data_IF_903174953334
#
_entry.id   IF_903174953334
#
_cell.length_a   1.000
_cell.length_b   1.000
_cell.length_c   1.000
_cell.angle_alpha   90.00
_cell.angle_beta   90.00
_cell.angle_gamma   90.00
#
_symmetry.space_group_name_H-M   'P 1'
#
loop_
_entity.id
_entity.type
_entity.pdbx_description
1 polymer ?
#
# COMPACT_ATOMS: atom_id res chain seq x y z
N UNK A 1 -19.52 7.22 -26.12
CA UNK A 1 -18.93 6.07 -26.49
C UNK A 1 -17.46 6.33 -26.34
N UNK A 2 -16.68 6.69 -27.22
CA UNK A 2 -15.67 7.34 -27.51
C UNK A 2 -14.96 8.02 -26.43
N UNK A 3 -15.82 9.20 -25.55
CA UNK A 3 -15.20 9.47 -24.18
C UNK A 3 -15.22 8.84 -22.89
N UNK A 4 -15.98 7.76 -23.12
CA UNK A 4 -15.54 6.83 -22.10
C UNK A 4 -14.74 5.66 -22.12
N UNK A 5 -14.21 5.19 -23.40
CA UNK A 5 -12.93 4.75 -23.97
C UNK A 5 -11.54 5.63 -23.37
N UNK A 6 -11.61 6.64 -23.63
CA UNK A 6 -10.49 7.97 -22.93
C UNK A 6 -10.76 7.64 -21.62
N UNK A 7 -11.54 7.75 -20.96
CA UNK A 7 -11.67 7.88 -19.21
C UNK A 7 -10.96 6.61 -18.68
N UNK A 8 -11.66 5.06 -19.46
CA UNK A 8 -11.34 3.56 -19.01
C UNK A 8 -9.78 3.97 -18.99
N UNK A 9 -9.50 4.37 -20.06
CA UNK A 9 -8.11 4.22 -20.70
C UNK A 9 -7.37 4.85 -19.35
N UNK A 10 -7.60 6.21 -18.98
CA UNK A 10 -7.06 6.87 -18.10
C UNK A 10 -6.83 6.15 -16.74
N UNK A 11 -7.99 5.84 -16.31
CA UNK A 11 -8.58 5.10 -15.10
C UNK A 11 -7.35 3.67 -14.83
N UNK A 12 -7.01 2.67 -16.14
CA UNK A 12 -6.21 1.64 -15.81
C UNK A 12 -5.25 2.08 -15.79
N UNK A 13 -4.56 2.81 -16.78
CA UNK A 13 -3.49 3.19 -16.78
C UNK A 13 -2.80 4.23 -15.65
N UNK A 14 -3.27 4.89 -14.98
CA UNK A 14 -3.15 5.27 -14.11
C UNK A 14 -3.36 4.93 -12.79
N UNK A 15 -4.10 3.74 -12.96
CA UNK A 15 -3.62 2.82 -11.66
C UNK A 15 -2.53 1.69 -11.94
N UNK A 16 -2.12 1.38 -12.78
CA UNK A 16 -0.75 0.86 -13.36
C UNK A 16 0.20 1.80 -13.27
N UNK A 17 0.83 2.73 -13.34
CA UNK A 17 1.64 3.67 -13.55
C UNK A 17 1.70 4.92 -13.22
N UNK A 18 2.16 5.67 -11.89
CA UNK A 18 2.25 7.38 -11.21
C UNK A 18 2.05 8.33 -12.30
N UNK A 19 2.50 8.03 -13.79
CA UNK A 19 2.71 9.17 -14.82
C UNK A 19 1.39 9.04 -15.78
N UNK A 20 1.06 9.98 -16.21
CA UNK A 20 -0.42 10.15 -16.85
C UNK A 20 0.11 9.78 -18.38
N UNK A 21 -0.60 9.19 -19.21
CA UNK A 21 0.03 8.78 -20.66
C UNK A 21 -0.51 9.99 -21.54
N UNK A 22 0.11 9.95 -22.33
CA UNK A 22 0.46 10.98 -23.48
C UNK A 22 -0.68 10.77 -24.07
N UNK A 23 -1.09 12.14 -25.00
CA UNK A 23 -2.13 12.33 -25.86
C UNK A 23 -2.20 11.08 -27.41
N UNK A 24 -0.94 10.92 -27.73
CA UNK A 24 -0.48 10.03 -28.69
C UNK A 24 -0.47 8.30 -28.00
N UNK A 25 -0.10 8.03 -26.76
CA UNK A 25 -0.60 7.41 -26.43
C UNK A 25 -2.34 6.78 -25.86
N UNK A 26 -2.75 7.55 -25.89
CA UNK A 26 -4.83 7.30 -25.59
C UNK A 26 -5.13 7.28 -26.87
N UNK A 27 -4.59 8.21 -27.78
CA UNK A 27 -5.06 8.03 -28.98
C UNK A 27 -5.02 6.52 -29.91
N UNK A 28 -3.43 5.95 -29.75
CA UNK A 28 -3.22 4.59 -29.98
C UNK A 28 -3.99 3.29 -29.59
N UNK A 29 -4.02 3.55 -28.31
CA UNK A 29 -5.15 3.16 -27.02
C UNK A 29 -6.00 3.10 -27.17
N UNK A 30 -6.86 3.51 -27.60
CA UNK A 30 -8.45 3.97 -27.99
C UNK A 30 -9.00 4.19 -29.05
N UNK A 31 -8.06 4.06 -30.27
CA UNK A 31 -7.85 3.83 -31.58
C UNK A 31 -8.66 5.14 -32.33
N UNK A 32 -8.52 6.45 -31.65
CA UNK A 32 -8.82 7.84 -32.13
C UNK A 32 -7.65 8.60 -33.04
N UNK A 33 -7.77 8.53 -33.72
CA UNK A 33 -7.02 8.89 -35.21
C UNK A 33 -6.73 10.48 -35.34
N UNK A 34 -7.24 11.10 -34.28
CA UNK A 34 -6.82 12.56 -33.82
C UNK A 34 -6.63 13.15 -32.61
N UNK A 35 -5.23 13.67 -32.38
CA UNK A 35 -4.66 14.46 -31.05
C UNK A 35 -5.70 15.32 -30.80
N UNK A 36 -6.62 16.03 -31.78
CA UNK A 36 -7.23 17.19 -31.23
C UNK A 36 -8.83 16.17 -30.99
N UNK A 37 -9.21 15.10 -31.26
CA UNK A 37 -10.14 14.58 -30.79
C UNK A 37 -10.16 13.93 -29.07
N UNK A 38 -9.06 13.68 -28.85
CA UNK A 38 -8.27 13.11 -27.58
C UNK A 38 -8.62 14.75 -26.42
N UNK A 39 -8.06 15.93 -27.21
CA UNK A 39 -7.75 17.15 -26.71
C UNK A 39 -9.31 17.81 -25.97
N UNK A 40 -10.30 17.33 -26.98
CA UNK A 40 -11.57 17.82 -27.02
C UNK A 40 -12.38 16.80 -25.71
N UNK A 41 -11.98 15.72 -25.74
CA UNK A 41 -12.48 14.29 -24.75
C UNK A 41 -12.02 14.74 -23.59
N UNK A 42 -10.58 14.84 -23.29
CA UNK A 42 -10.36 15.53 -21.86
C UNK A 42 -10.70 16.80 -21.80
N UNK A 43 -11.12 17.92 -22.73
CA UNK A 43 -11.81 18.90 -22.40
C UNK A 43 -12.88 18.50 -21.49
N UNK A 44 -13.88 18.20 -22.35
CA UNK A 44 -15.30 17.59 -22.06
C UNK A 44 -14.95 16.70 -20.61
N UNK A 45 -14.31 16.03 -20.32
CA UNK A 45 -13.84 15.06 -19.36
C UNK A 45 -13.93 16.17 -17.67
N UNK A 46 -12.84 17.82 -17.89
CA UNK A 46 -12.31 18.01 -16.98
C UNK A 46 -13.57 18.93 -16.39
N UNK A 47 -14.64 19.88 -17.87
CA UNK A 47 -15.50 20.50 -17.38
C UNK A 47 -16.65 19.77 -16.84
N UNK A 48 -16.88 18.05 -16.99
CA UNK A 48 -17.65 17.72 -16.23
C UNK A 48 -17.16 17.16 -14.71
N UNK A 49 -15.77 17.54 -14.49
CA UNK A 49 -15.41 17.33 -12.88
C UNK A 49 -14.58 15.98 -13.01
N UNK A 50 -14.48 14.95 -13.88
CA UNK A 50 -13.84 13.95 -13.51
C UNK A 50 -12.61 13.54 -14.05
N UNK A 51 -11.49 14.68 -14.55
CA UNK A 51 -10.33 15.13 -14.35
C UNK A 51 -10.19 16.77 -13.91
N UNK A 52 -8.73 16.29 -13.49
CA UNK A 52 -8.22 17.86 -13.34
C UNK A 52 -6.85 17.52 -14.12
N UNK A 53 -6.50 18.96 -14.86
CA UNK A 53 -5.02 19.38 -15.49
C UNK A 53 -4.86 20.73 -14.86
N UNK A 54 -2.86 20.46 -14.53
CA UNK A 54 -2.64 21.71 -14.11
C UNK A 54 -2.08 22.34 -15.44
N UNK A 55 -2.75 23.45 -15.08
CA UNK A 55 -2.31 24.37 -16.57
C UNK A 55 -0.31 24.83 -16.74
N UNK A 56 -0.40 24.76 -17.82
CA UNK A 56 0.97 25.16 -18.32
C UNK A 56 2.27 23.55 -18.32
N UNK A 57 1.65 22.32 -17.42
CA UNK A 57 2.21 21.56 -17.38
C UNK A 57 2.02 20.39 -18.69
N UNK A 58 2.64 19.75 -19.08
CA UNK A 58 2.57 18.44 -20.12
C UNK A 58 2.27 17.14 -19.22
N UNK A 59 1.43 16.40 -19.51
CA UNK A 59 1.25 15.28 -18.61
C UNK A 59 0.78 15.14 -17.26
N UNK A 60 0.29 16.24 -16.59
CA UNK A 60 -0.90 17.11 -15.24
C UNK A 60 -1.95 16.66 -15.47
N UNK A 61 -2.87 15.30 -15.88
CA UNK A 61 -3.91 14.95 -15.37
C UNK A 61 -4.26 14.18 -14.31
N UNK A 62 -5.38 14.15 -13.59
CA UNK A 62 -5.49 14.23 -12.38
C UNK A 62 -7.25 13.53 -12.23
N UNK A 63 -7.17 11.86 -12.28
CA UNK A 63 -8.34 11.45 -11.79
C UNK A 63 -9.27 12.33 -10.65
N UNK A 64 -10.38 12.59 -11.11
CA UNK A 64 -11.16 13.27 -9.62
C UNK A 64 -11.94 11.78 -9.28
N UNK A 65 -11.76 11.66 -8.04
CA UNK A 65 -12.03 10.75 -6.95
C UNK A 65 -11.23 9.43 -7.23
N UNK A 66 -10.54 8.88 -8.40
CA UNK A 66 -9.21 8.59 -8.37
C UNK A 66 -8.26 8.74 -7.13
N UNK A 67 -7.77 8.45 -6.24
CA UNK A 67 -7.03 8.69 -5.31
C UNK A 67 -5.76 8.31 -6.21
N UNK A 68 -4.70 9.70 -6.31
CA UNK A 68 -3.56 9.07 -7.19
C UNK A 68 -3.21 7.81 -6.04
N UNK A 69 -2.81 6.72 -6.76
CA UNK A 69 -2.43 5.50 -6.30
C UNK A 69 -0.90 6.03 -5.05
N UNK A 70 -1.13 6.29 -4.44
CA UNK A 70 -0.08 6.47 -3.08
C UNK A 70 1.03 5.17 -3.47
N UNK A 71 2.20 5.77 -4.05
CA UNK A 71 3.04 4.45 -3.97
C UNK A 71 3.83 4.42 -2.28
N UNK A 72 3.34 3.10 -2.21
CA UNK A 72 3.76 2.57 -0.84
C UNK A 72 5.17 2.08 -0.64
N UNK A 73 6.09 2.21 0.09
CA UNK A 73 7.36 1.85 0.22
C UNK A 73 7.35 0.46 0.39
N UNK A 74 8.17 -0.81 0.16
CA UNK A 74 8.38 -1.93 0.23
C UNK A 74 9.58 -1.74 1.21
N UNK A 75 9.33 -2.33 2.30
CA UNK A 75 10.81 -2.11 3.25
C UNK A 75 11.61 -3.11 3.02
N UNK A 76 12.92 -3.55 2.84
CA UNK A 76 13.36 -5.03 3.44
C UNK A 76 13.55 -5.28 4.83
N UNK A 77 14.09 -4.14 4.98
CA UNK A 77 14.46 -4.54 6.59
C UNK A 77 13.80 -3.54 7.36
N UNK A 78 13.18 -4.19 8.66
CA UNK A 78 13.09 -2.68 9.73
C UNK A 78 13.50 -2.94 10.73
N UNK A 79 14.69 -2.05 10.94
CA UNK A 79 15.46 -1.82 12.03
C UNK A 79 15.38 -0.93 13.49
N UNK A 80 15.31 -1.83 14.62
CA UNK A 80 15.18 -0.82 15.47
C UNK A 80 16.51 0.59 15.90
N UNK A 81 15.42 1.61 16.17
CA UNK A 81 16.22 2.54 16.11
C UNK A 81 16.40 3.68 15.05
N UNK A 82 16.14 3.27 13.63
CA UNK A 82 15.79 3.94 12.90
C UNK A 82 14.45 4.56 12.61
N UNK A 83 14.42 5.58 11.90
CA UNK A 83 13.08 5.51 11.19
C UNK A 83 12.19 4.76 10.34
N UNK A 84 11.50 3.98 10.31
CA UNK A 84 10.93 2.89 9.93
C UNK A 84 11.14 3.13 8.50
N UNK A 85 10.79 4.65 7.38
CA UNK A 85 10.97 5.05 6.52
C UNK A 85 12.32 5.59 5.74
N UNK A 86 13.32 4.84 6.84
CA UNK A 86 15.08 5.48 6.06
C UNK A 86 14.94 5.52 4.75
N UNK A 87 15.50 5.85 3.80
CA UNK A 87 15.47 5.61 2.46
C UNK A 87 16.51 4.68 2.17
N UNK A 88 17.66 4.33 3.10
CA UNK A 88 18.47 3.30 2.41
C UNK A 88 17.86 1.69 2.39
N UNK A 89 16.39 1.65 3.13
CA UNK A 89 16.21 -0.01 2.93
C UNK A 89 14.77 -0.03 2.24
N UNK A 90 14.33 0.94 0.98
CA UNK A 90 13.40 0.70 0.45
C UNK A 90 14.07 -0.21 -0.70
N UNK A 91 13.23 -1.21 -1.03
CA UNK A 91 13.29 -2.43 -1.95
C UNK A 91 12.45 -1.72 -3.27
N UNK A 92 11.39 -1.01 -3.09
CA UNK A 92 10.26 -0.96 -4.20
C UNK A 92 9.30 -0.38 -3.82
N UNK A 93 8.01 -0.05 -4.55
CA UNK A 93 7.14 0.79 -4.21
C UNK A 93 5.92 -0.24 -4.89
N UNK A 94 4.55 -0.25 -3.73
CA UNK A 94 3.60 -0.63 -4.37
C UNK A 94 2.67 0.29 -4.15
N UNK A 95 1.95 0.08 -5.79
CA UNK A 95 0.61 1.39 -5.84
C UNK A 95 -1.06 0.95 -5.03
N UNK A 96 -1.01 1.71 -4.01
CA UNK A 96 -2.22 1.61 -3.48
C UNK A 96 -2.84 2.73 -3.09
N UNK A 97 -3.94 2.32 -3.67
CA UNK A 97 -5.43 3.38 -3.30
C UNK A 97 -5.80 4.47 -1.84
N UNK A 98 -5.02 4.71 -1.50
CA UNK A 98 -4.82 4.81 -0.20
C UNK A 98 -5.73 7.05 -0.24
N UNK A 99 -6.63 6.88 0.88
CA UNK A 99 -7.90 7.57 1.06
C UNK A 99 -7.83 8.36 2.31
N UNK A 100 -6.76 7.16 2.92
CA UNK A 100 -6.43 7.85 4.45
C UNK A 100 -5.55 9.17 4.93
N UNK A 101 -4.89 9.41 4.32
CA UNK A 101 -4.12 9.94 4.21
C UNK A 101 -2.47 9.52 5.17
N UNK A 102 -2.92 8.65 5.73
CA UNK A 102 -1.97 7.84 6.35
C UNK A 102 -0.22 7.32 6.03
N UNK A 103 0.60 7.90 6.75
CA UNK A 103 1.78 7.27 6.44
C UNK A 103 1.92 5.67 6.62
N UNK A 104 1.97 4.93 4.72
CA UNK A 104 2.17 3.53 5.01
C UNK A 104 3.52 3.20 4.60
N UNK A 105 3.78 1.31 4.80
CA UNK A 105 4.64 0.96 4.68
C UNK A 105 4.41 -0.75 4.28
N UNK A 106 4.79 -1.06 3.12
CA UNK A 106 5.07 -2.84 2.99
C UNK A 106 6.03 -3.13 3.73
N UNK A 107 6.22 -4.63 3.99
CA UNK A 107 6.99 -5.64 3.93
C UNK A 107 6.65 -7.07 3.08
N UNK A 108 7.83 -7.50 2.67
CA UNK A 108 7.56 -8.72 2.33
C UNK A 108 7.51 -9.88 3.38
N UNK A 109 6.51 -10.62 3.41
CA UNK A 109 6.58 -11.93 4.67
C UNK A 109 7.23 -12.81 3.61
N UNK A 110 7.67 -13.22 5.54
CA UNK A 110 8.79 -14.76 5.36
C UNK A 110 8.06 -15.79 6.24
N UNK A 111 7.91 -16.87 5.90
CA UNK A 111 7.31 -17.73 6.91
C UNK A 111 5.77 -17.91 6.94
N UNK A 112 5.45 -19.10 7.89
CA UNK A 112 4.27 -19.46 7.41
C UNK A 112 3.63 -19.29 9.18
N UNK A 113 3.82 -18.48 9.91
CA UNK A 113 3.22 -18.16 11.20
C UNK A 113 1.72 -17.54 11.55
N UNK A 114 1.43 -16.62 10.07
CA UNK A 114 0.22 -16.32 9.48
C UNK A 114 -0.84 -16.38 8.64
N UNK A 115 -0.74 -17.94 8.15
CA UNK A 115 -0.77 -18.89 7.01
C UNK A 115 -2.71 -19.00 7.23
N UNK A 116 -2.96 -19.06 8.23
CA UNK A 116 -4.67 -19.27 8.75
C UNK A 116 -5.64 -17.86 8.85
N UNK A 117 -4.60 -16.77 8.62
CA UNK A 117 -5.24 -15.85 8.53
C UNK A 117 -5.49 -15.22 7.15
N UNK A 118 -4.77 -16.08 5.78
CA UNK A 118 -4.72 -15.79 4.89
C UNK A 118 -3.53 -15.56 4.69
N UNK A 119 -2.41 -14.65 5.62
CA UNK A 119 -1.08 -14.07 4.75
C UNK A 119 -0.39 -15.34 5.03
N UNK A 120 0.46 -15.45 3.42
CA UNK A 120 1.43 -16.65 3.12
C UNK A 120 2.63 -16.26 3.04
N UNK A 121 3.56 -17.10 2.89
CA UNK A 121 4.82 -16.77 2.55
C UNK A 121 5.31 -16.50 1.07
N UNK A 122 5.79 -15.10 0.54
CA UNK A 122 6.26 -14.66 -0.17
C UNK A 122 5.35 -13.24 -0.72
N UNK A 123 4.03 -13.33 0.37
CA UNK A 123 3.00 -12.05 0.12
C UNK A 123 3.56 -10.85 0.75
N UNK A 124 2.95 -9.47 0.43
CA UNK A 124 2.91 -8.44 0.76
C UNK A 124 2.16 -8.16 1.65
N UNK A 125 2.45 -7.67 2.98
CA UNK A 125 1.66 -6.75 4.06
C UNK A 125 1.73 -5.38 3.77
N UNK A 126 0.61 -4.29 3.69
CA UNK A 126 0.72 -3.17 3.59
C UNK A 126 0.40 -2.71 5.06
N UNK A 127 0.78 -2.06 5.64
CA UNK A 127 0.39 -1.26 7.15
C UNK A 127 0.50 0.08 7.03
N UNK A 128 0.29 0.50 7.52
CA UNK A 128 -0.35 1.78 8.54
C UNK A 128 0.83 2.36 9.75
N UNK A 129 1.58 2.81 9.22
CA UNK A 129 2.55 3.50 10.34
C UNK A 129 1.82 4.09 11.90
N UNK A 130 1.98 3.38 12.77
CA UNK A 130 1.31 3.39 14.08
C UNK A 130 2.01 2.78 14.93
N UNK A 131 2.38 3.03 16.26
CA UNK A 131 2.50 3.05 17.79
C UNK A 131 1.71 2.32 18.58
N UNK A 132 0.02 2.22 17.77
CA UNK A 132 -0.80 1.59 18.55
C UNK A 132 -1.73 0.62 17.50
N UNK A 133 -2.10 0.15 18.83
CA UNK A 133 -3.22 -1.21 17.96
C UNK A 133 -4.08 -1.58 19.30
N UNK A 134 -5.21 -2.19 18.56
CA UNK A 134 -6.69 -2.60 19.59
C UNK A 134 -5.86 -4.07 19.75
N UNK A 135 -6.70 -4.60 20.44
CA UNK A 135 -6.77 -5.68 20.97
C UNK A 135 -7.16 -6.86 19.81
N UNK A 136 -6.83 -7.96 19.32
CA UNK A 136 -7.32 -8.42 18.28
C UNK A 136 -7.21 -8.11 16.76
N UNK A 137 -6.42 -6.83 16.45
CA UNK A 137 -5.50 -6.58 15.12
C UNK A 137 -4.36 -7.21 15.13
N UNK A 138 -4.40 -7.20 13.62
CA UNK A 138 -2.69 -7.51 12.90
C UNK A 138 -1.50 -6.76 12.97
N UNK A 139 -1.02 -6.49 13.66
CA UNK A 139 -0.02 -5.58 13.49
C UNK A 139 1.21 -6.32 12.95
N UNK A 140 2.60 -5.05 12.76
CA UNK A 140 3.72 -5.42 12.38
C UNK A 140 4.41 -5.11 13.64
N UNK A 141 5.00 -6.17 14.73
CA UNK A 141 5.73 -5.84 15.87
C UNK A 141 7.11 -5.92 15.90
N UNK A 142 7.95 -5.06 16.81
CA UNK A 142 9.25 -5.27 16.57
C UNK A 142 9.65 -5.55 18.28
N UNK A 143 10.39 -7.14 17.93
CA UNK A 143 10.98 -7.43 19.27
C UNK A 143 12.47 -7.48 19.06
N UNK A 144 13.15 -6.65 19.87
CA UNK A 144 14.44 -6.05 19.67
C UNK A 144 14.54 -5.54 18.07
N UNK A 145 15.30 -6.05 16.99
CA UNK A 145 16.04 -5.96 15.97
C UNK A 145 14.86 -6.54 14.82
N UNK A 146 14.13 -7.13 15.39
CA UNK A 146 13.57 -8.18 14.41
C UNK A 146 11.80 -7.70 14.21
N UNK A 147 11.29 -7.59 13.34
CA UNK A 147 10.01 -7.19 12.84
C UNK A 147 9.27 -8.83 12.50
N UNK A 148 7.92 -8.85 12.83
CA UNK A 148 6.73 -9.99 13.03
C UNK A 148 5.45 -9.32 12.85
N UNK A 149 4.74 -10.00 12.30
CA UNK A 149 3.73 -10.22 11.69
C UNK A 149 2.36 -11.15 12.74
N UNK A 150 1.62 -10.43 13.37
CA UNK A 150 1.04 -11.33 14.53
C UNK A 150 -0.36 -10.49 14.62
N UNK A 151 -1.33 -11.38 15.78
CA UNK A 151 -2.25 -10.76 16.25
C UNK A 151 -1.52 -10.32 17.47
N UNK A 152 -2.23 -9.12 17.86
CA UNK A 152 -1.88 -8.14 18.84
C UNK A 152 -3.07 -8.23 19.89
N UNK A 153 -2.29 -8.42 21.06
CA UNK A 153 -3.22 -8.58 22.57
C UNK A 153 -2.27 -7.67 23.96
N UNK A 154 -2.86 -7.01 24.66
CA UNK A 154 -1.93 -5.98 25.58
C UNK A 154 -2.72 -6.48 26.67
N UNK A 155 -2.09 -6.68 27.91
CA UNK A 155 -3.15 -6.82 28.98
C UNK A 155 -1.73 -6.33 30.35
N UNK A 156 -2.05 -5.15 30.50
CA UNK A 156 -1.33 -4.15 31.28
C UNK A 156 -0.28 -4.24 31.06
N UNK A 157 1.05 -4.35 31.42
CA UNK A 157 2.57 -4.93 30.85
C UNK A 157 2.81 -5.90 30.14
N UNK A 158 2.00 -7.05 29.77
CA UNK A 158 1.79 -7.70 29.08
C UNK A 158 1.61 -7.50 27.96
N UNK A 159 2.27 -8.22 26.59
CA UNK A 159 1.90 -7.98 25.39
C UNK A 159 2.26 -9.67 24.72
N UNK A 160 1.32 -10.08 24.15
CA UNK A 160 0.62 -11.21 23.45
C UNK A 160 0.60 -11.27 21.89
N UNK A 161 1.92 -11.82 21.58
CA UNK A 161 1.65 -11.68 19.79
C UNK A 161 1.04 -12.86 19.21
N UNK A 162 0.15 -13.51 19.17
CA UNK A 162 -0.37 -14.95 18.55
C UNK A 162 -0.27 -14.64 16.94
N UNK A 163 0.03 -16.34 16.39
CA UNK A 163 0.40 -16.71 15.17
C UNK A 163 -0.86 -16.97 15.03
N UNK A 164 -0.97 -17.28 13.54
CA UNK A 164 -2.57 -17.92 13.15
C UNK A 164 -1.75 -18.93 12.14
N UNK A 165 -1.51 -20.39 12.71
CA UNK A 165 -1.28 -21.21 12.31
C UNK A 165 -1.76 -22.45 12.52
N UNK A 166 -1.99 -23.41 11.56
CA UNK A 166 -2.41 -25.08 12.52
C UNK A 166 -1.06 -25.58 12.74
N UNK A 167 -0.06 -25.04 12.50
CA UNK A 167 1.82 -25.61 12.79
C UNK A 167 2.08 -25.28 14.49
N UNK A 168 2.04 -26.36 15.03
CA UNK A 168 2.39 -26.55 16.58
C UNK A 168 3.69 -25.65 16.45
N UNK A 169 4.38 -25.85 15.78
CA UNK A 169 6.00 -25.02 15.91
C UNK A 169 5.52 -23.25 16.55
N UNK A 170 4.17 -22.82 15.80
CA UNK A 170 4.29 -21.44 15.65
C UNK A 170 3.36 -21.22 17.00
N UNK A 171 3.73 -20.93 18.08
CA UNK A 171 3.18 -20.74 19.48
C UNK A 171 2.97 -19.05 19.71
N UNK A 172 1.79 -19.26 20.64
CA UNK A 172 1.97 -17.14 21.53
C UNK A 172 3.66 -17.13 21.40
N UNK A 173 3.67 -15.80 21.78
CA UNK A 173 4.66 -15.23 21.94
C UNK A 173 3.91 -13.95 23.28
N UNK A 174 4.80 -14.25 24.88
CA UNK A 174 4.33 -13.31 26.18
C UNK A 174 5.82 -13.04 26.41
N UNK A 175 5.49 -11.20 26.28
CA UNK A 175 6.49 -10.67 26.42
C UNK A 175 5.69 -9.88 27.59
N UNK A 176 6.60 -9.27 28.85
CA UNK A 176 6.73 -8.20 30.20
C UNK A 176 7.53 -7.07 29.50
N UNK A 177 6.69 -6.37 29.28
CA UNK A 177 7.10 -4.74 28.68
C UNK A 177 8.24 -4.50 29.42
N UNK A 178 8.15 -4.94 30.64
CA UNK A 178 9.32 -4.69 31.98
C UNK A 178 10.68 -4.92 31.84
N UNK A 179 10.76 -5.76 30.66
CA UNK A 179 11.88 -6.77 30.71
C UNK A 179 12.17 -6.79 29.53
N UNK A 180 11.51 -6.82 28.59
CA UNK A 180 11.86 -7.04 26.73
C UNK A 180 10.84 -5.46 26.50
N UNK A 181 11.97 -4.89 25.57
CA UNK A 181 10.92 -3.76 24.06
C UNK A 181 10.45 -4.99 23.17
N UNK A 182 9.21 -4.25 23.70
CA UNK A 182 8.00 -4.67 22.24
C UNK A 182 7.41 -3.58 21.62
N UNK A 183 7.30 -3.58 20.17
CA UNK A 183 6.82 -2.22 20.15
C UNK A 183 5.94 -2.25 18.82
N UNK A 184 4.89 -1.88 18.60
CA UNK A 184 3.77 -1.72 17.18
C UNK A 184 4.61 -0.74 16.19
N UNK A 185 4.72 -1.08 15.37
CA UNK A 185 5.36 0.13 14.19
C UNK A 185 4.11 0.12 13.11
N UNK A 186 3.43 -0.55 13.27
CA UNK A 186 2.01 -0.82 11.71
C UNK A 186 0.96 -1.74 12.19
N UNK A 187 -0.06 -1.51 11.56
CA UNK A 187 -1.31 -2.02 11.95
C UNK A 187 -1.64 -2.53 10.53
N UNK A 188 -1.40 -3.83 9.86
CA UNK A 188 -1.65 -4.75 8.75
C UNK A 188 -3.01 -4.05 8.54
N UNK A 189 -3.54 -3.23 7.52
CA UNK A 189 -4.29 -3.11 6.47
C UNK A 189 -4.71 -4.13 5.06
N UNK A 190 -3.96 -4.40 4.79
CA UNK A 190 -4.03 -5.34 3.51
C UNK A 190 -3.21 -6.55 3.55
N UNK A 191 -3.14 -7.25 3.22
CA UNK A 191 -2.24 -8.27 2.45
C UNK A 191 -2.84 -8.75 0.43
N UNK A 192 -1.66 -8.55 0.24
CA UNK A 192 -1.25 -8.64 -1.51
C UNK A 192 -0.91 -10.02 -1.38
N UNK A 193 -1.32 -10.54 -2.57
CA UNK A 193 -0.58 -11.98 -3.13
C UNK A 193 0.00 -11.55 -4.18
N UNK A 194 1.12 -12.34 -4.33
CA UNK A 194 2.42 -12.32 -5.46
C UNK A 194 1.97 -13.56 -6.20
N UNK A 195 1.99 -13.52 -7.55
CA UNK A 195 1.58 -15.02 -8.53
C UNK A 195 2.82 -15.05 -9.52
#
# INVERSE_FOLDING_TARGET
KSQQLVYDYLCSTMAERAVPPSVREICAATGLRSTSTVHSHLKSLEALGYITRDAGLNRSIHIVGASAAKQVPILGKVTAGLPILAVEDIEGYIPYPDKSGKELFALHVDGLSMINAGILDGDYVIAEKTPVAENGEIVVGMIGDEATVKYFRQEGSLVVLTPKSFNPVHQPQIYDLKRVQVRVVGLVVECRKVF
#
